data_IF_935777427775
#
_entry.id   IF_935777427775
#
_cell.length_a   1.000
_cell.length_b   1.000
_cell.length_c   1.000
_cell.angle_alpha   90.00
_cell.angle_beta   90.00
_cell.angle_gamma   90.00
#
_symmetry.space_group_name_H-M   'P 1'
#
loop_
_entity.id
_entity.type
_entity.pdbx_description
1 polymer ?
#
# COMPACT_ATOMS: atom_id res chain seq x y z
N UNK A 1 -11.60 -37.93 3.08
CA UNK A 1 -10.99 -36.78 3.06
C UNK A 1 -9.63 -36.73 3.67
N UNK A 2 -8.37 -36.24 3.11
CA UNK A 2 -6.61 -36.21 4.19
C UNK A 2 -7.27 -34.27 4.38
N UNK A 3 -7.34 -34.47 5.79
CA UNK A 3 -7.03 -33.31 6.51
C UNK A 3 -5.55 -32.22 5.67
N UNK A 4 -4.75 -33.20 5.74
CA UNK A 4 -3.49 -32.42 4.49
C UNK A 4 -3.76 -31.97 3.62
N UNK A 5 -4.72 -31.95 2.50
CA UNK A 5 -5.16 -31.52 1.49
C UNK A 5 -5.80 -29.73 1.99
N UNK A 6 -6.56 -29.93 2.78
CA UNK A 6 -6.94 -28.72 2.81
C UNK A 6 -6.27 -27.34 4.10
N UNK A 7 -5.71 -28.27 4.65
CA UNK A 7 -3.85 -27.23 5.10
C UNK A 7 -2.84 -26.72 3.88
N UNK A 8 -2.91 -27.71 2.96
CA UNK A 8 -1.86 -27.23 1.93
C UNK A 8 -2.72 -25.92 0.85
N UNK A 9 -4.23 -25.92 0.81
CA UNK A 9 -4.96 -24.58 0.40
C UNK A 9 -5.04 -23.63 0.76
N UNK A 10 -4.84 -23.49 2.00
CA UNK A 10 -4.74 -22.44 3.03
C UNK A 10 -3.05 -21.79 3.25
N UNK A 11 -2.74 -20.85 2.22
CA UNK A 11 -1.44 -20.36 1.76
C UNK A 11 -1.10 -19.20 3.19
N UNK A 12 -1.20 -19.60 4.51
CA UNK A 12 -1.05 -18.78 5.40
C UNK A 12 -0.02 -19.15 6.16
N UNK A 13 0.65 -18.08 6.95
CA UNK A 13 1.78 -18.33 7.63
C UNK A 13 3.22 -18.06 6.77
N UNK A 14 4.01 -19.02 6.74
CA UNK A 14 5.44 -19.12 5.89
C UNK A 14 5.56 -19.35 4.29
N UNK A 15 3.79 -19.65 4.18
CA UNK A 15 3.27 -20.32 2.75
C UNK A 15 2.48 -18.90 1.88
N UNK A 16 2.11 -18.27 2.10
CA UNK A 16 1.58 -16.62 2.09
C UNK A 16 2.44 -16.52 0.92
N UNK A 17 2.30 -16.25 0.30
CA UNK A 17 3.77 -15.66 -0.99
C UNK A 17 3.53 -13.83 -0.89
N UNK A 18 2.53 -13.65 0.10
CA UNK A 18 3.05 -11.77 0.53
C UNK A 18 3.65 -11.49 1.78
N UNK A 19 4.15 -12.92 2.72
CA UNK A 19 4.62 -13.01 3.94
C UNK A 19 5.59 -12.34 3.67
N UNK A 20 5.93 -10.95 4.54
CA UNK A 20 7.27 -10.31 4.66
C UNK A 20 7.46 -9.39 3.26
N UNK A 21 6.38 -9.17 2.69
CA UNK A 21 6.49 -8.23 1.61
C UNK A 21 5.54 -6.73 2.31
N UNK A 22 6.02 -5.46 1.29
CA UNK A 22 5.55 -4.53 1.98
C UNK A 22 5.38 -3.62 0.69
N UNK A 23 4.18 -3.26 0.03
CA UNK A 23 4.73 -2.35 -1.47
C UNK A 23 3.97 -0.66 -0.62
N UNK A 24 4.91 0.29 -0.84
CA UNK A 24 4.19 1.35 -0.62
C UNK A 24 3.86 2.37 -2.21
N UNK A 25 2.71 2.40 -2.10
CA UNK A 25 2.19 3.20 -3.39
C UNK A 25 2.06 4.42 -3.37
N UNK A 26 3.26 5.89 -3.85
CA UNK A 26 3.26 6.56 -4.34
C UNK A 26 2.23 7.38 -5.23
N UNK A 27 2.15 8.67 -4.86
CA UNK A 27 1.29 9.68 -5.92
C UNK A 27 0.89 11.09 -5.39
N UNK A 28 0.36 12.31 -5.85
CA UNK A 28 0.16 12.92 -5.64
C UNK A 28 -1.55 12.72 -5.77
N UNK A 29 -2.60 14.04 -5.35
CA UNK A 29 -3.89 13.92 -5.45
C UNK A 29 -4.21 13.75 -6.82
N UNK A 30 -5.04 13.28 -7.52
CA UNK A 30 -5.44 13.46 -8.49
C UNK A 30 -4.22 12.26 -9.46
N UNK A 31 -3.35 11.55 -8.91
CA UNK A 31 -2.42 10.79 -10.04
C UNK A 31 -3.01 9.69 -10.64
N UNK A 32 -4.04 8.63 -9.33
CA UNK A 32 -4.52 7.53 -9.89
C UNK A 32 -4.32 6.53 -8.69
N UNK A 33 -3.68 6.32 -7.86
CA UNK A 33 -3.24 5.72 -6.86
C UNK A 33 -4.12 4.52 -6.18
N UNK A 34 -5.30 5.42 -6.14
CA UNK A 34 -6.64 4.31 -5.79
C UNK A 34 -7.24 3.46 -6.75
N UNK A 35 -7.50 3.63 -8.03
CA UNK A 35 -7.27 2.89 -8.90
C UNK A 35 -6.40 2.04 -9.62
N UNK A 36 -5.18 2.19 -9.28
CA UNK A 36 -3.57 1.14 -9.12
C UNK A 36 -3.88 0.31 -8.18
N UNK A 37 -4.18 0.92 -6.57
CA UNK A 37 -4.81 -0.66 -5.65
C UNK A 37 -5.54 -1.18 -6.30
N UNK A 38 -6.85 -0.48 -6.66
CA UNK A 38 -7.90 -1.80 -6.88
C UNK A 38 -7.33 -2.51 -7.89
N UNK A 39 -6.85 -1.70 -8.68
CA UNK A 39 -6.97 -3.36 -10.05
C UNK A 39 -5.75 -3.94 -9.88
N UNK A 40 -4.78 -3.54 -9.20
CA UNK A 40 -3.56 -4.08 -9.00
C UNK A 40 -3.41 -5.17 -7.90
N UNK A 41 -4.03 -4.56 -6.96
CA UNK A 41 -3.77 -5.56 -5.43
C UNK A 41 -5.21 -5.82 -5.03
N UNK A 42 -6.15 -5.98 -5.44
CA UNK A 42 -7.31 -7.08 -5.52
C UNK A 42 -7.52 -8.26 -5.80
N UNK A 43 -7.23 -9.05 -4.65
CA UNK A 43 -7.63 -10.39 -4.65
C UNK A 43 -6.27 -10.87 -4.65
N UNK A 44 -5.25 -10.05 -3.66
CA UNK A 44 -3.66 -10.47 -4.03
C UNK A 44 -3.41 -11.26 -2.35
N UNK A 45 -4.55 -11.11 -1.67
CA UNK A 45 -4.39 -11.01 -0.03
C UNK A 45 -3.64 -10.20 0.96
N UNK A 46 -3.18 -9.51 0.12
CA UNK A 46 -2.36 -8.35 0.45
C UNK A 46 -3.30 -7.35 1.65
N UNK A 47 -2.55 -6.53 2.81
CA UNK A 47 -3.67 -5.47 3.55
C UNK A 47 -3.28 -4.28 2.76
N UNK A 48 -4.48 -3.82 2.12
CA UNK A 48 -4.09 -2.10 2.43
C UNK A 48 -4.02 -1.45 3.35
N UNK A 49 -3.02 -0.58 3.86
CA UNK A 49 -3.31 0.36 4.97
C UNK A 49 -3.28 2.00 4.34
N UNK A 50 -4.60 2.37 4.17
CA UNK A 50 -5.12 3.43 4.14
C UNK A 50 -5.38 4.03 4.66
N UNK A 51 -5.51 5.62 5.26
CA UNK A 51 -5.90 6.44 6.16
C UNK A 51 -7.36 7.07 5.60
N UNK A 52 -7.30 7.70 4.05
CA UNK A 52 -8.15 8.32 3.66
C UNK A 52 -9.69 7.85 3.59
N UNK A 53 -9.62 6.09 3.02
CA UNK A 53 -10.25 5.21 2.70
C UNK A 53 -11.37 5.39 4.13
N UNK A 54 -10.14 5.21 5.07
CA UNK A 54 -11.44 5.38 6.50
C UNK A 54 -11.84 6.38 7.00
N UNK A 55 -11.22 7.32 6.60
CA UNK A 55 -11.71 8.61 6.46
C UNK A 55 -13.10 9.03 5.93
N UNK A 56 -12.64 9.24 4.76
CA UNK A 56 -13.99 8.89 3.87
C UNK A 56 -15.63 7.88 3.98
N UNK A 57 -15.26 7.22 4.59
CA UNK A 57 -16.08 5.77 5.79
C UNK A 57 -16.61 6.73 6.49
N UNK A 58 -15.48 7.54 7.50
CA UNK A 58 -16.33 7.92 8.61
C UNK A 58 -16.71 8.97 8.40
N UNK A 59 -16.39 9.73 7.51
CA UNK A 59 -17.68 11.02 7.84
C UNK A 59 -18.63 10.78 6.87
N UNK A 60 -18.84 9.74 6.14
CA UNK A 60 -20.42 9.00 5.48
C UNK A 60 -21.12 8.39 6.27
N UNK A 61 -20.50 7.81 7.36
CA UNK A 61 -21.12 7.62 8.60
C UNK A 61 -21.99 8.50 9.97
N UNK A 62 -21.05 9.40 9.58
CA UNK A 62 -21.44 10.86 10.41
C UNK A 62 -22.37 11.89 9.50
N UNK A 63 -22.97 10.75 8.67
CA UNK A 63 -23.71 11.91 7.59
C UNK A 63 -22.97 13.12 7.37
N UNK A 64 -21.69 13.50 7.44
CA UNK A 64 -21.04 14.68 6.77
C UNK A 64 -20.54 14.96 5.18
N UNK A 65 -20.78 15.93 5.15
CA UNK A 65 -20.15 16.16 3.46
C UNK A 65 -19.14 15.96 3.14
N UNK A 66 -18.60 15.21 1.88
CA UNK A 66 -17.46 14.86 1.27
C UNK A 66 -16.71 15.82 0.48
N UNK A 67 -17.63 17.30 0.31
CA UNK A 67 -16.97 18.32 0.06
C UNK A 67 -16.60 18.82 1.30
N UNK A 68 -16.62 18.41 2.40
CA UNK A 68 -15.79 18.90 3.44
C UNK A 68 -15.80 20.85 3.38
N UNK A 69 -16.95 21.31 4.18
CA UNK A 69 -17.62 22.72 4.49
C UNK A 69 -16.63 23.13 5.41
N UNK A 70 -16.42 24.19 5.83
CA UNK A 70 -15.73 24.73 7.17
C UNK A 70 -16.77 24.78 7.80
N UNK A 71 -18.28 24.55 7.94
CA UNK A 71 -18.86 24.27 9.28
C UNK A 71 -18.65 22.92 9.81
N UNK A 72 -18.50 21.92 8.97
CA UNK A 72 -18.07 20.84 9.63
C UNK A 72 -16.40 20.28 10.06
N UNK A 73 -15.94 21.13 10.13
CA UNK A 73 -14.47 21.19 10.49
C UNK A 73 -14.19 20.73 11.86
N UNK A 74 -14.79 20.70 12.72
CA UNK A 74 -14.28 20.53 14.42
C UNK A 74 -14.86 18.49 13.97
N UNK A 75 -16.18 18.00 13.55
CA UNK A 75 -16.32 17.09 13.27
C UNK A 75 -15.64 16.24 12.79
N UNK A 76 -14.95 17.01 11.25
CA UNK A 76 -14.19 16.36 10.90
C UNK A 76 -12.84 16.11 10.80
N UNK A 77 -12.29 16.96 11.64
CA UNK A 77 -10.93 16.58 12.20
C UNK A 77 -10.74 16.02 13.50
N UNK A 78 -12.12 15.20 13.82
CA UNK A 78 -12.32 14.11 15.21
C UNK A 78 -12.07 12.49 14.26
N UNK A 79 -13.03 13.01 13.38
CA UNK A 79 -13.25 11.70 12.34
C UNK A 79 -11.65 11.41 11.85
N UNK A 80 -10.89 12.75 11.49
CA UNK A 80 -9.56 12.36 10.66
C UNK A 80 -8.76 11.66 11.52
N UNK A 81 -8.71 12.27 13.02
CA UNK A 81 -7.84 11.69 14.10
C UNK A 81 -8.27 10.07 14.39
N UNK A 82 -9.14 10.03 14.44
CA UNK A 82 -9.64 8.49 14.46
C UNK A 82 -9.60 7.49 13.65
N UNK A 83 -9.54 8.07 12.30
CA UNK A 83 -9.19 7.18 11.04
C UNK A 83 -7.55 7.01 11.23
N UNK A 84 -6.67 7.64 11.41
CA UNK A 84 -5.35 7.78 11.42
C UNK A 84 -4.92 6.78 12.66
N UNK A 85 -5.99 6.92 13.59
CA UNK A 85 -5.23 5.67 14.82
C UNK A 85 -5.97 4.47 15.12
N UNK A 86 -7.03 4.60 14.13
CA UNK A 86 -7.01 3.11 13.75
C UNK A 86 -6.77 2.24 12.67
N UNK A 87 -5.66 3.08 11.72
CA UNK A 87 -4.97 2.36 10.69
C UNK A 87 -3.19 2.50 11.59
N UNK A 88 -2.91 3.27 12.18
CA UNK A 88 -1.67 2.71 12.96
C UNK A 88 -2.18 1.18 13.83
N UNK A 89 -3.37 1.06 14.45
CA UNK A 89 -3.32 -0.01 15.42
C UNK A 89 -3.70 -1.20 14.11
N UNK A 90 -3.94 -0.94 13.04
CA UNK A 90 -4.49 -1.71 11.74
C UNK A 90 -2.81 -2.30 11.65
N UNK A 91 -1.80 -1.66 11.25
CA UNK A 91 -0.72 -1.77 10.57
C UNK A 91 0.22 -2.46 11.72
N UNK A 92 0.11 -2.07 12.94
CA UNK A 92 0.76 -3.14 14.26
C UNK A 92 0.42 -4.46 14.02
N UNK A 93 -1.04 -4.56 13.88
CA UNK A 93 -1.62 -5.94 13.95
C UNK A 93 -1.40 -6.79 12.57
N UNK A 94 -1.12 -6.11 11.65
CA UNK A 94 -0.68 -7.05 10.48
C UNK A 94 0.81 -7.15 10.98
N UNK A 95 1.48 -6.00 10.90
CA UNK A 95 3.00 -6.10 11.09
C UNK A 95 3.32 -7.79 12.28
N UNK A 96 2.49 -7.65 13.34
CA UNK A 96 2.63 -9.05 14.10
C UNK A 96 2.75 -10.01 13.75
N UNK A 97 1.26 -10.06 12.59
CA UNK A 97 1.09 -11.29 11.51
C UNK A 97 1.59 -11.57 10.21
N UNK A 98 2.87 -10.52 10.30
CA UNK A 98 3.75 -10.90 9.30
C UNK A 98 3.12 -10.68 7.72
N UNK A 99 2.03 -10.36 7.76
CA UNK A 99 1.05 -9.81 6.52
C UNK A 99 1.29 -8.92 5.80
N UNK A 100 1.45 -9.65 4.34
CA UNK A 100 2.13 -8.98 2.72
C UNK A 100 1.08 -7.09 3.30
N UNK A 101 1.50 -6.32 2.92
CA UNK A 101 1.24 -4.93 3.28
C UNK A 101 1.14 -4.24 1.47
N UNK A 102 0.28 -3.37 1.39
CA UNK A 102 -0.37 -1.99 0.69
C UNK A 102 -0.03 -0.78 1.53
N UNK A 103 1.43 -0.30 1.24
CA UNK A 103 1.07 1.39 2.21
C UNK A 103 0.53 2.19 1.25
N UNK A 104 -0.52 2.98 0.79
CA UNK A 104 -1.25 3.90 0.20
C UNK A 104 -0.85 5.18 1.19
N UNK A 105 0.15 5.61 0.40
CA UNK A 105 0.51 7.10 0.93
C UNK A 105 0.51 8.69 0.14
N UNK A 106 0.30 9.64 0.35
CA UNK A 106 0.44 10.96 -0.81
C UNK A 106 2.08 10.79 -0.85
N UNK A 107 3.19 10.60 -0.24
CA UNK A 107 4.75 10.20 -0.29
C UNK A 107 4.85 11.76 -0.42
N UNK A 108 4.15 13.00 0.13
CA UNK A 108 5.05 14.02 0.25
C UNK A 108 5.98 14.40 0.92
N UNK A 109 5.66 13.69 2.29
CA UNK A 109 6.29 13.80 3.24
C UNK A 109 7.53 12.38 3.23
N UNK A 110 8.55 12.98 2.70
CA UNK A 110 9.79 11.78 2.76
C UNK A 110 9.94 11.14 3.59
N UNK A 111 10.31 11.92 4.72
CA UNK A 111 10.75 11.26 6.25
C UNK A 111 9.30 10.55 7.07
N UNK A 112 8.48 10.62 7.06
CA UNK A 112 7.37 9.66 7.38
C UNK A 112 7.49 8.60 6.54
N UNK A 113 7.58 8.53 5.10
CA UNK A 113 7.89 7.06 4.38
C UNK A 113 8.51 6.35 4.78
N UNK A 114 9.97 7.30 5.06
CA UNK A 114 11.19 6.34 5.15
C UNK A 114 11.72 5.95 6.61
N UNK A 115 10.80 6.49 7.71
CA UNK A 115 10.68 5.57 9.02
C UNK A 115 9.69 4.88 8.86
N UNK A 116 8.55 4.73 7.65
CA UNK A 116 7.73 3.45 7.61
C UNK A 116 8.84 2.25 6.95
N UNK A 117 9.31 2.69 6.03
CA UNK A 117 10.15 1.92 5.22
C UNK A 117 11.39 1.09 6.21
N UNK A 118 12.15 1.95 7.22
CA UNK A 118 13.55 1.25 8.13
C UNK A 118 12.38 0.68 9.22
N UNK A 119 11.48 1.16 9.67
CA UNK A 119 10.62 0.10 10.81
C UNK A 119 10.28 -0.91 10.36
N UNK A 120 9.48 -1.20 8.86
CA UNK A 120 9.08 -2.56 8.25
C UNK A 120 10.84 -3.65 7.81
N UNK A 121 11.63 -2.95 7.51
CA UNK A 121 12.89 -3.56 6.77
C UNK A 121 13.42 -4.25 8.37
N UNK A 122 13.84 -3.22 9.39
CA UNK A 122 14.05 -3.48 10.57
C UNK A 122 13.23 -5.22 11.15
N UNK A 123 11.61 -5.40 10.86
CA UNK A 123 10.77 -5.96 11.26
C UNK A 123 11.03 -7.19 9.95
N UNK A 124 11.43 -7.45 9.25
CA UNK A 124 11.76 -8.29 8.80
C UNK A 124 11.21 -8.18 6.58
N UNK A 125 11.02 -7.21 6.83
CA UNK A 125 9.78 -6.90 5.20
C UNK A 125 10.81 -6.59 4.03
N UNK A 126 10.67 -6.83 2.59
CA UNK A 126 11.12 -6.44 1.67
C UNK A 126 10.24 -5.66 1.56
N UNK A 127 10.64 -3.85 0.95
CA UNK A 127 10.16 -2.77 0.64
C UNK A 127 9.87 -2.66 -0.31
N UNK A 128 8.87 -2.49 -1.62
CA UNK A 128 8.93 -1.82 -2.93
C UNK A 128 8.15 -0.79 -2.94
N UNK A 129 8.57 0.08 -4.05
CA UNK A 129 7.67 1.11 -4.15
C UNK A 129 7.37 1.23 -5.37
N UNK A 130 5.98 1.63 -6.00
CA UNK A 130 4.83 1.97 -6.99
C UNK A 130 5.12 3.32 -7.11
N UNK A 131 5.63 4.12 -7.68
CA UNK A 131 5.34 6.02 -7.94
C UNK A 131 4.46 5.72 -8.99
N UNK A 132 3.17 6.35 -8.60
CA UNK A 132 2.09 6.52 -9.60
C UNK A 132 2.59 7.99 -9.62
N UNK A 133 2.89 8.40 -11.33
CA UNK A 133 3.42 9.28 -11.92
C UNK A 133 2.22 10.37 -12.53
N UNK A 134 1.99 12.14 -12.55
CA UNK A 134 1.33 12.48 -13.68
C UNK A 134 2.12 14.06 -13.39
N UNK A 135 1.70 14.07 -14.82
CA UNK A 135 1.50 15.67 -15.08
C UNK A 135 0.46 16.56 -14.13
N UNK A 136 1.11 17.99 -13.81
CA UNK A 136 0.14 18.66 -12.81
C UNK A 136 -1.17 18.82 -13.35
N UNK A 137 -1.83 19.03 -14.58
CA UNK A 137 -2.82 19.61 -15.47
C UNK A 137 -3.82 18.16 -15.54
N UNK A 138 -3.14 17.00 -15.31
CA UNK A 138 -4.23 15.63 -15.58
C UNK A 138 -4.38 15.55 -14.03
N UNK A 139 -3.64 15.58 -13.28
CA UNK A 139 -3.81 15.63 -11.13
C UNK A 139 -4.51 16.60 -11.09
N UNK A 140 -4.75 17.68 -11.40
CA UNK A 140 -5.98 19.35 -11.47
C UNK A 140 -6.97 18.87 -12.22
N UNK A 141 -7.06 18.22 -13.34
CA UNK A 141 -8.51 18.15 -14.01
C UNK A 141 -9.00 16.77 -13.34
N UNK A 142 -8.63 15.51 -12.64
CA UNK A 142 -9.06 14.54 -12.20
C UNK A 142 -9.28 14.76 -10.71
N UNK A 143 -8.63 15.66 -10.31
CA UNK A 143 -9.23 16.17 -8.39
C UNK A 143 -10.57 17.10 -8.95
N UNK A 144 -10.25 18.01 -9.73
CA UNK A 144 -11.52 18.39 -10.27
C UNK A 144 -12.87 17.86 -10.27
N UNK A 145 -12.95 16.68 -10.75
CA UNK A 145 -13.98 15.77 -11.38
C UNK A 145 -14.15 14.38 -10.14
N UNK A 146 -13.41 14.64 -8.97
CA UNK A 146 -13.44 13.45 -8.09
C UNK A 146 -15.02 14.51 -6.84
N UNK A 147 -15.66 13.23 -6.66
CA UNK A 147 -16.95 14.03 -5.28
C UNK A 147 -16.28 14.58 -4.09
N UNK A 148 -14.65 14.08 -3.66
CA UNK A 148 -13.94 14.72 -2.59
C UNK A 148 -12.73 15.62 -3.28
N UNK A 149 -13.38 17.07 -3.46
CA UNK A 149 -12.26 17.82 -4.18
C UNK A 149 -11.44 17.84 -3.51
N UNK A 150 -10.15 18.72 -3.73
CA UNK A 150 -8.89 19.04 -2.53
C UNK A 150 -8.73 20.77 -3.62
N UNK A 151 -8.45 21.62 -2.74
CA UNK A 151 -8.14 23.06 -3.06
C UNK A 151 -7.14 22.65 -4.40
N UNK A 152 -7.13 23.83 -4.95
CA UNK A 152 -6.07 23.78 -6.27
C UNK A 152 -4.67 23.89 -5.84
N UNK A 153 -4.54 24.66 -4.56
CA UNK A 153 -3.53 24.88 -4.46
C UNK A 153 -2.80 24.12 -3.26
N UNK A 154 -3.91 23.23 -2.98
CA UNK A 154 -3.61 22.11 -2.18
C UNK A 154 -2.82 20.85 -2.92
N UNK A 155 -3.49 20.69 -4.21
CA UNK A 155 -3.32 19.73 -5.06
C UNK A 155 -1.78 20.05 -5.62
N UNK A 156 -1.39 21.78 -6.20
CA UNK A 156 -0.10 21.68 -6.74
C UNK A 156 0.94 21.53 -5.62
N UNK A 157 0.76 21.94 -4.58
CA UNK A 157 1.95 22.07 -3.74
C UNK A 157 2.28 20.21 -3.24
N UNK A 158 1.09 19.80 -3.15
CA UNK A 158 1.37 18.05 -3.20
C UNK A 158 1.79 17.63 -4.02
N UNK A 159 1.31 17.88 -5.51
CA UNK A 159 2.42 17.61 -6.59
C UNK A 159 3.77 17.58 -6.91
N UNK A 160 4.18 18.81 -6.09
CA UNK A 160 5.10 19.66 -6.35
C UNK A 160 6.44 18.95 -4.92
N UNK A 161 5.30 18.43 -4.42
CA UNK A 161 6.18 17.75 -2.93
C UNK A 161 6.32 16.38 -3.45
N UNK A 162 5.78 15.90 -4.06
CA UNK A 162 6.08 14.41 -4.71
C UNK A 162 6.72 14.40 -5.61
N UNK A 163 6.50 15.09 -6.91
CA UNK A 163 7.53 14.98 -7.50
C UNK A 163 9.33 15.23 -7.48
N UNK A 164 9.52 16.63 -6.27
CA UNK A 164 10.42 16.93 -5.66
C UNK A 164 11.41 15.47 -4.57
N UNK A 165 10.79 14.38 -4.07
CA UNK A 165 11.09 13.02 -3.75
C UNK A 165 11.43 12.09 -4.28
N UNK A 166 10.92 12.22 -5.65
CA UNK A 166 11.19 10.85 -6.74
C UNK A 166 12.79 10.31 -6.45
N UNK A 167 14.03 10.92 -6.60
CA UNK A 167 14.93 10.87 -6.57
C UNK A 167 15.97 10.04 -5.33
N UNK A 168 14.76 10.74 -4.12
CA UNK A 168 15.07 10.13 -2.50
C UNK A 168 14.56 9.08 -2.58
N UNK A 169 12.95 8.35 -3.09
CA UNK A 169 13.17 7.70 -3.13
C UNK A 169 13.24 6.61 -3.49
N UNK A 170 13.68 6.92 -4.69
CA UNK A 170 14.75 5.66 -5.65
C UNK A 170 15.88 5.51 -4.73
N UNK A 171 16.50 6.16 -4.28
CA UNK A 171 17.59 5.41 -3.49
C UNK A 171 17.58 5.08 -2.18
N UNK A 172 15.96 5.70 -2.02
CA UNK A 172 16.00 4.67 -0.64
C UNK A 172 15.51 2.78 -0.62
N UNK A 173 14.50 3.29 -1.68
CA UNK A 173 14.36 1.94 -1.95
C UNK A 173 15.14 0.78 -3.21
N UNK A 174 15.72 1.84 -3.32
CA UNK A 174 17.09 1.15 -4.26
C UNK A 174 16.52 0.56 -6.00
N UNK A 175 16.65 0.94 -7.30
CA UNK A 175 16.59 0.51 -8.55
C UNK A 175 15.79 -0.68 -8.34
N UNK A 176 16.04 -1.51 -8.20
CA UNK A 176 15.12 -2.73 -8.17
C UNK A 176 13.55 -2.75 -7.67
N UNK A 177 14.15 -2.24 -6.50
CA UNK A 177 12.51 -1.96 -5.94
C UNK A 177 11.75 -0.73 -5.90
N UNK A 178 11.74 -0.21 -6.77
CA UNK A 178 11.37 1.25 -7.37
C UNK A 178 10.88 1.16 -8.63
N UNK A 179 9.82 1.69 -8.57
CA UNK A 179 8.80 1.49 -10.22
C UNK A 179 7.82 2.94 -10.30
N UNK A 180 8.62 3.35 -11.40
CA UNK A 180 7.70 4.51 -11.53
C UNK A 180 6.53 4.53 -13.00
N UNK A 181 5.36 4.42 -12.79
CA UNK A 181 4.15 4.10 -13.18
C UNK A 181 3.51 5.86 -14.07
N UNK A 182 3.69 5.78 -15.44
CA UNK A 182 3.47 7.08 -16.14
C UNK A 182 2.02 6.86 -16.52
N UNK A 183 1.12 7.65 -15.44
CA UNK A 183 -0.27 7.41 -15.31
C UNK A 183 -1.17 9.09 -16.53
N UNK A 184 -0.41 9.37 -17.11
CA UNK A 184 -1.19 10.52 -18.11
C UNK A 184 -2.24 10.24 -18.92
N UNK A 185 -2.13 9.34 -19.49
CA UNK A 185 -3.05 8.70 -20.55
C UNK A 185 -4.36 8.44 -19.96
N UNK A 186 -5.68 8.56 -21.17
CA UNK A 186 -6.41 8.52 -20.75
C UNK A 186 -7.29 6.86 -21.70
N UNK A 187 -6.60 6.62 -22.32
CA UNK A 187 -6.81 6.03 -23.12
C UNK A 187 -7.10 4.65 -23.00
N UNK A 188 -8.28 3.54 -22.48
CA UNK A 188 -8.67 2.59 -21.57
C UNK A 188 -7.66 1.58 -22.21
N UNK A 189 -6.89 1.34 -23.26
CA UNK A 189 -6.45 0.18 -23.93
C UNK A 189 -4.92 0.13 -23.11
N UNK A 190 -4.73 1.38 -23.27
CA UNK A 190 -2.86 1.67 -22.77
C UNK A 190 -3.38 1.95 -21.53
N UNK A 191 -3.85 2.02 -20.66
CA UNK A 191 -4.51 2.35 -19.17
C UNK A 191 -4.54 0.25 -19.00
N UNK A 192 -5.24 -0.13 -19.74
CA UNK A 192 -5.09 -1.55 -19.10
C UNK A 192 -3.73 -2.48 -19.53
N UNK A 193 -3.08 -2.35 -20.50
CA UNK A 193 -1.94 -2.48 -20.63
C UNK A 193 -1.28 -2.56 -19.02
N UNK A 194 -1.11 -1.30 -18.92
CA UNK A 194 -0.08 -0.81 -17.97
C UNK A 194 -0.64 -1.15 -16.67
N UNK A 195 -1.59 -1.15 -16.29
CA UNK A 195 -2.17 -2.39 -15.01
C UNK A 195 -2.13 -3.95 -15.11
N UNK A 196 -2.04 -4.76 -16.20
CA UNK A 196 -1.91 -5.72 -16.35
C UNK A 196 0.17 -6.25 -16.26
N UNK A 197 0.67 -4.88 -16.72
CA UNK A 197 2.29 -4.66 -16.44
C UNK A 197 2.84 -4.62 -15.26
N UNK A 198 1.98 -3.98 -14.21
CA UNK A 198 1.97 -3.54 -13.28
C UNK A 198 1.37 -4.65 -12.23
N UNK A 199 1.08 -5.70 -12.31
CA UNK A 199 -0.06 -6.44 -11.96
C UNK A 199 0.96 -7.78 -12.08
N UNK A 200 1.64 -8.14 -12.87
CA UNK A 200 2.71 -9.03 -13.06
C UNK A 200 4.12 -8.70 -12.55
N UNK A 201 4.41 -7.16 -12.21
CA UNK A 201 5.76 -7.34 -11.65
C UNK A 201 5.36 -7.56 -9.85
N UNK A 202 4.47 -6.72 -9.20
CA UNK A 202 3.38 -6.96 -8.02
C UNK A 202 3.45 -8.70 -7.72
N UNK A 203 3.14 -9.18 -8.64
CA UNK A 203 2.91 -10.87 -8.52
C UNK A 203 4.53 -11.59 -8.34
N UNK A 204 5.25 -10.98 -9.32
CA UNK A 204 6.76 -11.51 -9.62
C UNK A 204 7.17 -11.08 -8.37
N UNK A 205 7.29 -9.82 -7.94
CA UNK A 205 7.64 -9.79 -6.39
C UNK A 205 7.17 -10.60 -4.82
N UNK A 206 5.83 -10.95 -5.00
CA UNK A 206 5.47 -11.78 -3.97
C UNK A 206 5.55 -12.83 -4.11
N UNK A 207 6.04 -13.59 -5.36
CA UNK A 207 6.11 -14.98 -5.27
C UNK A 207 7.88 -14.90 -5.00
N UNK A 208 8.65 -13.50 -5.58
CA UNK A 208 10.56 -13.85 -5.24
C UNK A 208 10.46 -14.24 -3.86
N UNK A 209 11.94 -14.96 -3.39
CA UNK A 209 12.00 -15.33 -1.73
C UNK A 209 12.07 -14.50 -1.19
N UNK A 210 11.97 -14.29 0.16
CA UNK A 210 12.65 -13.19 1.42
C UNK A 210 13.65 -13.07 0.97
N UNK A 211 14.17 -11.80 0.74
CA UNK A 211 15.47 -11.20 1.08
C UNK A 211 16.19 -11.00 2.28
N UNK A 212 15.39 -10.22 3.24
CA UNK A 212 15.62 -9.95 4.55
C UNK A 212 16.17 -10.78 5.27
N UNK A 213 17.05 -10.51 5.47
CA UNK A 213 17.78 -11.98 6.53
C UNK A 213 17.01 -12.07 7.94
N UNK A 214 15.87 -11.19 8.73
CA UNK A 214 15.35 -11.42 9.61
C UNK A 214 13.98 -12.30 9.06
N UNK A 215 13.37 -11.75 8.51
CA UNK A 215 12.21 -12.76 7.86
C UNK A 215 13.10 -14.09 7.32
N UNK A 216 14.17 -14.64 6.95
CA UNK A 216 14.73 -16.31 6.41
C UNK A 216 14.99 -16.55 8.03
N UNK A 217 15.44 -15.77 8.99
CA UNK A 217 15.50 -16.72 10.07
C UNK A 217 14.34 -16.99 11.00
N UNK A 218 13.37 -16.31 11.28
CA UNK A 218 12.14 -16.47 11.25
C UNK A 218 11.36 -17.49 10.39
N UNK A 219 11.55 -17.58 8.78
CA UNK A 219 10.64 -18.55 8.26
C UNK A 219 11.04 -19.84 8.40
N UNK A 220 12.90 -20.14 8.64
CA UNK A 220 13.91 -21.29 8.96
C UNK A 220 13.24 -21.81 10.38
N UNK A 221 13.11 -21.12 11.03
CA UNK A 221 12.44 -21.36 12.94
C UNK A 221 10.99 -22.10 12.42
N UNK A 222 10.36 -21.10 12.02
CA UNK A 222 9.01 -22.16 11.72
C UNK A 222 9.12 -23.34 10.92
N UNK A 223 9.50 -23.18 10.10
CA UNK A 223 9.53 -24.37 9.19
C UNK A 223 9.78 -25.88 10.07
N UNK A 224 10.90 -25.54 10.62
CA UNK A 224 11.70 -26.43 11.56
C UNK A 224 10.46 -26.69 12.93
N UNK A 225 9.46 -25.74 13.08
CA UNK A 225 8.83 -26.03 14.93
C UNK A 225 7.63 -26.63 13.67
N UNK A 226 7.26 -26.43 12.46
CA UNK A 226 6.37 -27.84 11.96
C UNK A 226 6.41 -28.72 11.44
N UNK A 227 7.81 -29.16 10.79
CA UNK A 227 8.01 -30.02 10.71
C UNK A 227 8.11 -31.30 12.16
N UNK A 228 8.70 -30.38 13.25
CA UNK A 228 8.50 -31.42 14.81
C UNK A 228 7.00 -31.83 14.98
N UNK A 229 5.99 -30.96 14.59
CA UNK A 229 4.38 -31.13 15.10
C UNK A 229 4.32 -32.09 14.08
N UNK A 230 4.47 -31.83 12.71
CA UNK A 230 4.08 -33.47 11.92
C UNK A 230 4.83 -34.80 12.30
N UNK A 231 5.48 -34.61 12.90
CA UNK A 231 6.57 -35.80 12.92
C UNK A 231 5.65 -36.41 14.88
N UNK A 232 4.86 -35.65 15.42
CA UNK A 232 4.24 -35.91 16.91
C UNK A 232 2.81 -36.03 16.47
N UNK A 233 2.33 -36.37 15.45
CA UNK A 233 0.88 -36.40 14.53
C UNK A 233 0.79 -37.82 14.09
N UNK A 234 2.32 -38.50 13.75
CA UNK A 234 2.54 -39.95 13.42
C UNK A 234 2.95 -41.31 14.60
#
# INVERSE_FOLDING_TARGET
MKVNSFIQQLSEGVYDPGIFKAFFLAGGPGSGKSFVTQSVFTGTGLKIVNSDRQFENGLKKANLSLSMPDEETYFRDLIRKRAKQSVITQLDTYIQGRLGLVIDATARDYDMIARHHNILQNMGYDCYMIFVNTTLEVALARNARRERTIPEYITKNSWEGVQSNIGKFQRLFGMNNFIVVDNNKSDLELVTLTMNRIGKMVRRFMRAPVQNYIAKQWMKKELEARKRWDLKIL
#
